data_IF_741920892750
#
_entry.id   IF_741920892750
#
_cell.length_a   1.000
_cell.length_b   1.000
_cell.length_c   1.000
_cell.angle_alpha   90.00
_cell.angle_beta   90.00
_cell.angle_gamma   90.00
#
_symmetry.space_group_name_H-M   'P 1'
#
loop_
_entity.id
_entity.type
_entity.pdbx_description
1 polymer ?
#
# COMPACT_ATOMS: atom_id res chain seq x y z
N UNK A 1 -14.43 20.60 -22.12
CA UNK A 1 -14.69 19.29 -21.91
C UNK A 1 -14.85 18.16 -23.69
N UNK A 2 -14.80 17.28 -23.22
CA UNK A 2 -15.22 16.27 -25.12
C UNK A 2 -16.13 15.73 -24.47
N UNK A 3 -17.01 15.94 -25.38
CA UNK A 3 -17.89 15.10 -25.25
C UNK A 3 -18.35 13.13 -25.89
N UNK A 4 -17.53 13.46 -26.84
CA UNK A 4 -17.60 11.90 -27.36
C UNK A 4 -16.35 11.10 -26.17
N UNK A 5 -17.13 11.04 -25.19
CA UNK A 5 -16.83 9.92 -23.95
C UNK A 5 -17.48 8.43 -23.88
N UNK A 6 -17.33 7.51 -23.38
CA UNK A 6 -17.93 6.61 -22.89
C UNK A 6 -17.75 5.56 -21.85
N UNK A 7 -18.13 4.97 -21.14
CA UNK A 7 -17.78 4.04 -20.37
C UNK A 7 -18.21 2.65 -20.96
N UNK A 8 -17.11 2.14 -21.13
CA UNK A 8 -17.84 0.42 -21.20
C UNK A 8 -17.48 -0.38 -20.15
N UNK A 9 -18.73 -0.93 -19.60
CA UNK A 9 -18.24 -2.68 -18.32
C UNK A 9 -18.38 -3.47 -19.25
N UNK A 10 -16.94 -4.13 -18.82
CA UNK A 10 -16.86 -5.63 -19.58
C UNK A 10 -18.09 -6.82 -18.69
N UNK A 11 -18.22 -7.79 -19.51
CA UNK A 11 -18.80 -8.82 -18.78
C UNK A 11 -18.67 -10.39 -19.52
N UNK A 12 -18.38 -11.27 -18.70
CA UNK A 12 -18.07 -12.37 -19.03
C UNK A 12 -18.50 -12.75 -20.68
N UNK A 13 -17.67 -12.94 -21.44
CA UNK A 13 -18.19 -13.48 -22.90
C UNK A 13 -18.34 -12.24 -23.82
N UNK A 14 -18.54 -11.44 -23.17
CA UNK A 14 -18.68 -9.81 -24.12
C UNK A 14 -17.77 -10.51 -25.49
N UNK A 15 -18.48 -10.15 -26.43
CA UNK A 15 -18.15 -10.46 -27.94
C UNK A 15 -17.44 -9.85 -28.65
N UNK A 16 -16.36 -9.64 -29.37
CA UNK A 16 -15.98 -8.32 -29.81
C UNK A 16 -16.70 -7.61 -30.82
N UNK A 17 -17.64 -8.59 -31.36
CA UNK A 17 -18.69 -7.27 -32.42
C UNK A 17 -19.14 -6.43 -31.69
N UNK A 18 -19.66 -6.54 -30.21
CA UNK A 18 -20.15 -5.72 -29.76
C UNK A 18 -19.15 -4.43 -28.89
N UNK A 19 -18.03 -4.74 -28.82
CA UNK A 19 -16.83 -3.84 -28.21
C UNK A 19 -16.41 -2.98 -29.64
N UNK A 20 -16.76 -3.89 -30.86
CA UNK A 20 -16.31 -3.20 -32.35
C UNK A 20 -17.37 -1.89 -32.27
N UNK A 21 -18.41 -2.54 -32.15
CA UNK A 21 -19.52 -1.19 -32.28
C UNK A 21 -19.24 0.03 -31.39
N UNK A 22 -19.27 -0.20 -30.26
CA UNK A 22 -19.24 0.45 -29.08
C UNK A 22 -17.92 1.37 -29.66
N UNK A 23 -16.76 0.81 -30.44
CA UNK A 23 -15.46 1.73 -30.12
C UNK A 23 -15.21 2.60 -31.20
N UNK A 24 -17.02 2.68 -32.16
CA UNK A 24 -16.83 3.78 -33.28
C UNK A 24 -16.66 4.90 -33.44
N UNK A 25 -16.13 5.62 -34.07
CA UNK A 25 -16.34 7.10 -34.94
C UNK A 25 -17.99 7.77 -34.35
N UNK A 26 -18.40 8.59 -33.75
CA UNK A 26 -16.84 10.03 -33.10
C UNK A 26 -16.23 9.46 -32.40
N UNK A 27 -16.22 8.76 -31.28
CA UNK A 27 -16.03 8.24 -29.80
C UNK A 27 -14.39 8.60 -29.55
N UNK A 28 -13.82 9.24 -28.59
CA UNK A 28 -12.74 10.06 -28.49
C UNK A 28 -12.11 9.02 -27.66
N UNK A 29 -12.29 8.32 -26.50
CA UNK A 29 -11.96 8.12 -25.28
C UNK A 29 -13.01 7.34 -24.78
N UNK A 30 -12.44 5.93 -24.10
CA UNK A 30 -13.33 5.33 -22.97
C UNK A 30 -12.89 4.90 -21.89
N UNK A 31 -13.51 5.09 -21.02
CA UNK A 31 -13.37 4.56 -19.46
C UNK A 31 -14.06 2.74 -19.91
N UNK A 32 -12.97 1.97 -19.48
CA UNK A 32 -13.11 0.45 -19.83
C UNK A 32 -13.45 0.18 -18.20
N UNK A 33 -14.50 -0.15 -17.95
CA UNK A 33 -14.22 -1.49 -16.60
C UNK A 33 -13.95 -2.59 -16.35
N UNK A 34 -12.99 -3.09 -15.80
CA UNK A 34 -12.48 -4.49 -15.86
C UNK A 34 -12.60 -5.86 -14.58
N UNK A 35 -12.18 -6.58 -14.93
CA UNK A 35 -12.27 -7.74 -13.61
C UNK A 35 -11.17 -7.50 -12.33
N UNK A 36 -11.68 -7.14 -11.38
CA UNK A 36 -10.48 -7.92 -10.14
C UNK A 36 -10.07 -6.83 -9.87
N UNK A 37 -8.06 -6.59 -10.42
CA UNK A 37 -6.96 -5.43 -10.16
C UNK A 37 -6.63 -4.97 -11.58
N UNK A 38 -7.81 -4.55 -12.44
CA UNK A 38 -7.90 -4.29 -13.37
C UNK A 38 -7.29 -5.70 -14.79
N UNK A 39 -7.64 -6.77 -14.21
CA UNK A 39 -7.76 -8.02 -15.65
C UNK A 39 -8.91 -7.47 -17.01
N UNK A 40 -7.97 -6.93 -18.02
CA UNK A 40 -9.20 -6.90 -19.18
C UNK A 40 -8.74 -8.08 -19.60
N UNK A 41 -9.67 -8.42 -21.11
CA UNK A 41 -9.80 -9.33 -22.29
C UNK A 41 -8.22 -9.89 -22.55
N UNK A 42 -8.29 -11.58 -22.39
CA UNK A 42 -7.70 -12.05 -23.34
C UNK A 42 -7.42 -12.59 -24.34
N UNK A 43 -9.16 -12.45 -24.79
CA UNK A 43 -9.03 -13.50 -26.26
C UNK A 43 -8.68 -12.37 -27.43
N UNK A 44 -8.11 -13.07 -28.04
CA UNK A 44 -7.31 -12.26 -29.04
C UNK A 44 -8.15 -11.60 -30.21
N UNK A 45 -9.16 -12.28 -30.71
CA UNK A 45 -10.35 -10.56 -31.31
C UNK A 45 -10.61 -9.52 -30.82
N UNK A 46 -10.71 -9.64 -29.15
CA UNK A 46 -11.05 -8.16 -28.50
C UNK A 46 -9.93 -7.56 -28.34
N UNK A 47 -8.93 -8.54 -28.07
CA UNK A 47 -7.43 -7.44 -28.04
C UNK A 47 -7.40 -7.03 -29.71
N UNK A 48 -7.62 -7.21 -30.77
CA UNK A 48 -7.48 -6.91 -31.73
C UNK A 48 -8.59 -5.57 -32.24
N UNK A 49 -9.51 -5.67 -31.29
CA UNK A 49 -10.77 -4.39 -31.38
C UNK A 49 -10.18 -3.20 -30.55
N UNK A 50 -9.76 -3.48 -29.45
CA UNK A 50 -8.79 -2.76 -28.69
C UNK A 50 -7.87 -2.07 -29.46
N UNK A 51 -6.50 -2.78 -29.80
CA UNK A 51 -5.80 -1.89 -30.47
C UNK A 51 -6.33 -1.20 -31.74
N UNK A 52 -7.28 -1.80 -32.97
CA UNK A 52 -7.81 -1.13 -34.07
C UNK A 52 -8.54 0.72 -33.32
N UNK A 53 -8.78 0.50 -32.23
CA UNK A 53 -9.72 1.27 -31.41
C UNK A 53 -8.12 2.28 -31.18
N UNK A 54 -7.30 1.99 -30.56
CA UNK A 54 -6.27 3.04 -29.97
C UNK A 54 -5.28 3.38 -31.41
N UNK A 55 -5.08 2.45 -32.53
CA UNK A 55 -4.63 3.42 -33.79
C UNK A 55 -5.54 4.35 -34.19
N UNK A 56 -6.80 4.63 -33.81
CA UNK A 56 -7.50 5.25 -34.66
C UNK A 56 -7.48 6.78 -33.35
N UNK A 57 -6.60 6.32 -32.40
CA UNK A 57 -6.30 7.73 -31.62
C UNK A 57 -6.95 7.63 -30.35
N UNK A 58 -8.09 6.73 -30.31
CA UNK A 58 -8.93 6.57 -29.13
C UNK A 58 -8.15 6.42 -28.01
N UNK A 59 -8.63 7.01 -27.28
CA UNK A 59 -8.01 6.60 -25.68
C UNK A 59 -8.50 5.55 -24.57
N UNK A 60 -8.25 5.08 -24.09
CA UNK A 60 -8.72 3.97 -23.28
C UNK A 60 -8.31 3.86 -21.64
N UNK A 61 -8.90 4.53 -20.83
CA UNK A 61 -8.65 4.30 -19.56
C UNK A 61 -9.31 3.16 -18.61
N UNK A 62 -8.66 2.49 -18.46
CA UNK A 62 -8.51 0.58 -17.13
C UNK A 62 -9.15 0.81 -15.74
N UNK A 63 -10.12 1.24 -15.81
CA UNK A 63 -10.76 1.34 -14.18
C UNK A 63 -11.09 -0.46 -13.64
N UNK A 64 -11.28 -0.56 -12.14
CA UNK A 64 -11.98 -2.23 -12.05
C UNK A 64 -13.14 -1.69 -11.64
N UNK A 65 -13.83 -2.99 -11.69
CA UNK A 65 -15.63 -3.10 -11.55
C UNK A 65 -15.30 -2.85 -9.69
N UNK A 66 -14.39 -3.08 -8.75
CA UNK A 66 -14.34 -3.48 -7.76
C UNK A 66 -14.96 -1.67 -7.31
N UNK A 67 -15.81 -2.14 -6.38
CA UNK A 67 -16.04 -0.88 -5.44
C UNK A 67 -15.06 -0.47 -4.55
N UNK A 68 -13.84 -1.07 -4.39
CA UNK A 68 -12.90 -0.89 -3.64
C UNK A 68 -11.35 -1.10 -4.04
N UNK A 69 -10.26 -0.75 -4.17
CA UNK A 69 -8.39 -1.00 -4.61
C UNK A 69 -7.95 -0.18 -5.85
N UNK A 70 -7.47 -1.24 -6.25
CA UNK A 70 -6.61 -0.30 -7.29
C UNK A 70 -6.35 -1.05 -8.76
N UNK A 71 -6.19 -0.56 -10.00
CA UNK A 71 -5.44 -1.39 -10.94
C UNK A 71 -4.21 -1.34 -11.24
N UNK A 72 -3.80 -2.44 -10.96
CA UNK A 72 -2.31 -2.75 -10.42
C UNK A 72 -1.70 -2.92 -12.18
N UNK A 73 -0.10 -2.97 -11.60
CA UNK A 73 0.94 -3.33 -13.21
C UNK A 73 0.70 -5.16 -13.40
N UNK A 74 0.85 -5.47 -12.39
CA UNK A 74 1.42 -7.22 -12.05
C UNK A 74 0.47 -7.84 -12.97
N UNK A 75 -0.48 -6.92 -13.90
CA UNK A 75 -1.52 -8.35 -14.78
C UNK A 75 -1.77 -6.89 -16.11
N UNK A 76 -2.20 -5.84 -15.28
CA UNK A 76 -2.00 -4.25 -16.67
C UNK A 76 -0.99 -4.94 -17.39
N UNK A 77 0.20 -5.24 -17.12
CA UNK A 77 1.38 -5.82 -17.86
C UNK A 77 0.82 -6.93 -19.37
N UNK A 78 -0.26 -7.69 -19.28
CA UNK A 78 -0.89 -8.06 -20.17
C UNK A 78 -1.24 -7.77 -21.66
N UNK A 79 -2.13 -6.20 -20.90
CA UNK A 79 -2.74 -5.32 -21.59
C UNK A 79 -1.72 -4.13 -22.67
N UNK A 80 -0.73 -3.72 -21.41
CA UNK A 80 0.16 -3.02 -21.78
C UNK A 80 1.31 -3.36 -23.00
N UNK A 81 1.72 -4.40 -22.60
CA UNK A 81 2.78 -5.54 -23.50
C UNK A 81 1.87 -6.03 -24.52
N UNK A 82 0.38 -6.22 -24.95
CA UNK A 82 -0.40 -5.97 -26.03
C UNK A 82 -0.31 -5.30 -26.98
N UNK A 83 0.43 -4.20 -25.97
CA UNK A 83 0.64 -2.89 -27.49
C UNK A 83 -0.38 -1.85 -27.63
N UNK A 84 -1.78 -2.15 -26.64
CA UNK A 84 -2.93 -0.71 -27.14
C UNK A 84 -2.99 0.31 -26.53
N UNK A 85 -2.02 0.37 -26.03
CA UNK A 85 -2.04 2.06 -25.46
C UNK A 85 -2.69 2.60 -24.23
N UNK A 86 -3.01 1.43 -23.62
CA UNK A 86 -4.47 1.51 -22.72
C UNK A 86 -3.63 2.22 -21.13
N UNK A 87 -4.37 3.12 -20.62
CA UNK A 87 -4.23 3.76 -19.05
C UNK A 87 -4.66 3.43 -18.15
N UNK A 88 -3.58 3.04 -17.17
CA UNK A 88 -4.02 2.59 -15.62
C UNK A 88 -5.14 3.91 -15.53
N UNK A 89 -6.34 3.17 -14.94
CA UNK A 89 -6.93 4.39 -13.92
C UNK A 89 -6.78 4.38 -12.59
N UNK A 90 -5.95 3.51 -12.11
CA UNK A 90 -5.47 2.89 -10.82
C UNK A 90 -7.09 2.82 -9.68
N UNK A 91 -6.82 3.31 -9.12
CA UNK A 91 -7.61 3.45 -7.60
C UNK A 91 -8.68 4.44 -8.14
N UNK A 92 -9.42 5.37 -9.09
CA UNK A 92 -9.99 6.17 -9.74
C UNK A 92 -11.64 5.16 -9.92
N UNK A 93 -12.57 5.76 -9.07
CA UNK A 93 -13.75 5.75 -9.64
C UNK A 93 -14.39 5.84 -10.99
N UNK A 94 -15.18 5.23 -11.51
CA UNK A 94 -15.29 5.43 -13.02
C UNK A 94 -15.87 6.52 -13.70
N UNK A 95 -16.35 6.85 -12.77
CA UNK A 95 -17.04 8.31 -12.68
C UNK A 95 -15.82 9.66 -12.72
N UNK A 96 -15.13 9.48 -12.15
CA UNK A 96 -13.72 10.02 -12.25
C UNK A 96 -13.10 10.15 -13.24
N UNK A 97 -12.75 8.77 -13.49
CA UNK A 97 -12.04 8.40 -14.64
C UNK A 97 -12.76 9.18 -16.02
N UNK A 98 -13.84 9.33 -16.59
CA UNK A 98 -14.72 9.51 -17.05
C UNK A 98 -14.76 11.28 -16.99
N UNK A 99 -14.81 11.88 -16.01
CA UNK A 99 -14.64 13.35 -16.19
C UNK A 99 -13.13 13.61 -16.64
N UNK A 100 -12.42 12.85 -15.46
CA UNK A 100 -10.65 13.20 -16.59
C UNK A 100 -10.42 13.20 -17.44
N UNK A 101 -11.08 11.99 -18.42
CA UNK A 101 -11.21 11.90 -19.78
C UNK A 101 -11.61 12.84 -20.60
N UNK A 102 -12.95 13.19 -20.16
CA UNK A 102 -13.66 14.29 -20.73
C UNK A 102 -13.09 15.39 -20.86
N UNK A 103 -12.52 15.61 -19.72
CA UNK A 103 -11.40 16.92 -19.59
C UNK A 103 -10.21 17.25 -20.46
N UNK A 104 -9.45 16.18 -20.19
CA UNK A 104 -8.24 15.95 -20.49
C UNK A 104 -8.33 15.78 -22.20
N UNK A 105 -9.03 15.28 -23.04
CA UNK A 105 -9.55 15.48 -24.17
C UNK A 105 -10.07 16.88 -24.39
N UNK A 106 -10.35 17.58 -23.52
CA UNK A 106 -10.79 18.67 -23.98
C UNK A 106 -10.01 20.07 -24.06
N UNK A 107 -8.79 19.62 -23.69
CA UNK A 107 -7.79 20.53 -23.73
C UNK A 107 -7.09 21.14 -25.10
N UNK A 108 -6.89 22.01 -25.59
CA UNK A 108 -6.40 22.48 -26.73
C UNK A 108 -4.89 22.57 -27.12
N UNK A 109 -4.51 22.29 -28.13
CA UNK A 109 -3.04 22.16 -28.40
C UNK A 109 -2.09 21.05 -27.76
N UNK A 110 -2.61 19.73 -27.10
CA UNK A 110 -2.13 18.92 -26.43
C UNK A 110 -1.89 17.65 -27.66
N UNK A 111 -0.54 16.76 -27.87
CA UNK A 111 -0.10 15.94 -28.38
C UNK A 111 -1.56 14.63 -27.56
N UNK A 112 -1.17 13.40 -28.67
CA UNK A 112 -1.80 12.14 -27.80
C UNK A 112 -1.01 11.54 -26.75
N UNK A 113 0.30 11.39 -26.31
CA UNK A 113 1.16 11.22 -25.62
C UNK A 113 1.00 11.99 -24.41
N UNK A 114 1.11 13.61 -24.14
CA UNK A 114 0.90 14.56 -23.33
C UNK A 114 -0.66 14.04 -22.73
N UNK A 115 -1.34 13.80 -23.54
CA UNK A 115 -2.81 13.73 -23.12
C UNK A 115 -3.04 12.42 -22.16
N UNK A 116 -2.12 11.32 -22.42
CA UNK A 116 -1.73 10.25 -21.95
C UNK A 116 -0.74 10.26 -20.71
N UNK A 117 -0.50 10.99 -20.23
CA UNK A 117 0.85 11.58 -19.66
C UNK A 117 0.02 12.21 -18.50
N UNK A 118 -1.04 13.18 -18.73
CA UNK A 118 -1.63 13.79 -17.92
C UNK A 118 -2.80 12.74 -17.38
N UNK A 119 -3.40 11.74 -18.20
CA UNK A 119 -4.50 10.94 -17.51
C UNK A 119 -3.64 10.08 -16.63
N UNK A 120 -2.14 10.12 -17.00
CA UNK A 120 -1.79 9.14 -15.47
C UNK A 120 -1.22 10.01 -14.50
N UNK A 121 -1.93 11.36 -14.50
CA UNK A 121 -1.36 11.71 -13.34
C UNK A 121 -2.34 12.13 -12.44
N UNK A 122 -2.50 12.22 -11.05
CA UNK A 122 -3.13 12.79 -10.12
C UNK A 122 -3.39 14.51 -10.33
N UNK A 123 -4.63 14.83 -11.23
CA UNK A 123 -4.80 16.12 -11.23
C UNK A 123 -5.47 16.93 -10.36
N UNK A 124 -6.58 16.19 -9.65
CA UNK A 124 -7.46 17.07 -8.50
C UNK A 124 -8.02 16.36 -7.09
N UNK A 125 -6.73 15.03 -7.24
CA UNK A 125 -6.64 14.31 -5.85
C UNK A 125 -7.50 13.20 -5.93
N UNK A 126 -7.87 13.05 -7.19
CA UNK A 126 -9.62 11.75 -7.52
C UNK A 126 -8.36 10.11 -8.06
N UNK A 127 -6.85 10.34 -7.35
CA UNK A 127 -5.97 8.94 -8.22
C UNK A 127 -5.20 9.16 -7.11
N UNK A 128 -4.69 7.94 -6.63
CA UNK A 128 -3.49 7.60 -5.53
C UNK A 128 -2.81 7.10 -6.99
N UNK A 129 -1.19 7.71 -6.78
CA UNK A 129 -0.31 6.82 -7.73
C UNK A 129 -0.05 6.00 -6.90
N UNK A 130 0.53 4.59 -7.31
CA UNK A 130 1.50 3.41 -7.34
C UNK A 130 2.81 4.04 -6.39
N UNK A 131 3.42 4.24 -5.11
CA UNK A 131 4.34 4.52 -4.98
C UNK A 131 5.42 3.54 -5.52
N UNK A 132 6.20 4.34 -6.50
CA UNK A 132 7.24 3.89 -7.47
C UNK A 132 8.47 3.46 -6.06
N UNK A 133 9.03 2.64 -5.84
CA UNK A 133 10.29 2.33 -5.34
C UNK A 133 11.11 3.52 -6.27
N UNK A 134 10.59 4.74 -6.30
CA UNK A 134 11.99 6.08 -6.28
C UNK A 134 12.14 5.61 -4.43
N UNK A 135 13.46 4.97 -4.94
CA UNK A 135 14.70 5.36 -4.17
C UNK A 135 14.18 7.43 -4.26
N UNK A 136 13.34 7.84 -3.39
CA UNK A 136 13.74 9.07 -2.64
C UNK A 136 15.53 9.34 -3.15
N UNK A 137 15.80 10.59 -3.47
CA UNK A 137 17.25 10.12 -3.65
C UNK A 137 17.14 10.46 -1.60
N UNK A 138 18.06 9.91 -1.01
CA UNK A 138 18.35 9.62 0.01
C UNK A 138 18.34 10.72 0.77
N UNK A 139 17.35 11.57 1.52
CA UNK A 139 17.89 12.83 1.74
C UNK A 139 19.03 12.97 2.49
N UNK A 140 20.34 13.04 1.94
CA UNK A 140 21.49 13.41 2.46
C UNK A 140 20.90 14.75 3.53
N UNK A 141 20.51 13.97 4.64
CA UNK A 141 20.81 15.23 5.89
C UNK A 141 20.30 16.23 5.62
N UNK A 142 20.14 17.08 4.83
CA UNK A 142 19.71 18.54 4.54
C UNK A 142 17.96 19.12 4.30
N UNK A 143 17.21 18.54 4.21
CA UNK A 143 15.97 18.53 3.79
C UNK A 143 15.36 18.44 5.02
N UNK A 144 15.83 17.94 6.01
CA UNK A 144 15.15 17.52 7.47
C UNK A 144 15.11 18.49 8.30
N UNK A 145 16.72 18.86 8.34
CA UNK A 145 17.19 19.70 8.84
C UNK A 145 16.87 21.39 8.70
N UNK A 146 16.70 21.45 6.71
CA UNK A 146 16.61 22.84 6.34
C UNK A 146 15.06 23.50 6.80
N UNK A 147 13.75 22.40 6.80
CA UNK A 147 12.47 22.67 7.03
C UNK A 147 12.81 23.14 8.34
N UNK A 148 13.63 21.87 9.59
CA UNK A 148 13.48 22.14 10.96
C UNK A 148 14.28 23.45 11.15
N UNK A 149 15.14 24.10 10.43
CA UNK A 149 15.79 25.23 10.60
C UNK A 149 14.68 26.55 9.85
N UNK A 150 14.21 26.55 8.74
CA UNK A 150 13.10 27.32 8.56
C UNK A 150 11.78 27.35 9.21
N UNK A 151 11.83 26.66 9.99
CA UNK A 151 10.52 26.52 10.79
C UNK A 151 11.13 27.60 12.30
N UNK A 152 11.93 27.94 12.53
CA UNK A 152 12.94 28.66 13.51
C UNK A 152 12.52 30.20 13.58
N UNK A 153 12.00 29.98 12.44
CA UNK A 153 11.86 31.97 12.37
C UNK A 153 10.51 32.14 12.51
N UNK A 154 10.58 32.91 14.19
CA UNK A 154 9.29 33.70 14.31
C UNK A 154 8.31 32.85 15.46
N UNK A 155 7.19 33.35 16.19
CA UNK A 155 5.95 32.86 16.79
C UNK A 155 4.98 32.65 15.95
N UNK A 156 4.31 32.79 14.82
CA UNK A 156 3.33 32.80 13.38
C UNK A 156 4.01 31.63 12.80
N UNK A 157 5.33 30.74 13.13
CA UNK A 157 5.45 29.54 12.86
C UNK A 157 5.40 28.96 14.05
N UNK A 158 5.22 28.60 15.01
CA UNK A 158 5.26 27.68 16.02
C UNK A 158 3.73 26.81 15.64
N UNK A 159 2.22 27.85 15.44
CA UNK A 159 1.51 26.92 14.90
C UNK A 159 1.31 26.25 13.69
N UNK A 160 2.70 26.66 12.54
CA UNK A 160 3.10 26.35 11.53
C UNK A 160 4.00 24.93 11.63
N UNK A 161 4.70 25.27 12.67
CA UNK A 161 5.57 23.84 13.42
C UNK A 161 4.72 22.67 13.59
N UNK A 162 3.53 22.98 14.26
CA UNK A 162 3.09 22.27 14.87
C UNK A 162 2.09 21.16 13.88
N UNK A 163 1.58 21.66 13.23
CA UNK A 163 0.71 21.44 12.05
C UNK A 163 1.58 20.26 11.50
N UNK A 164 3.02 21.10 11.24
CA UNK A 164 3.74 20.00 10.59
C UNK A 164 4.19 18.85 10.86
N UNK A 165 4.54 18.84 12.15
CA UNK A 165 5.30 18.35 12.76
C UNK A 165 4.98 17.36 12.79
N UNK A 166 3.90 16.60 12.89
CA UNK A 166 3.63 15.20 12.97
C UNK A 166 3.62 14.73 11.36
N UNK A 167 3.70 14.99 10.37
CA UNK A 167 3.83 14.80 8.42
C UNK A 167 5.34 14.58 9.18
N UNK A 168 6.18 15.93 9.32
CA UNK A 168 7.47 15.82 9.71
C UNK A 168 8.32 14.77 10.42
N UNK A 169 7.87 14.57 11.27
CA UNK A 169 8.38 13.02 12.70
C UNK A 169 7.63 11.80 11.58
N UNK A 170 7.22 11.97 11.01
CA UNK A 170 6.36 10.43 10.21
C UNK A 170 7.35 10.02 8.62
N UNK A 171 7.53 11.23 8.28
CA UNK A 171 8.94 11.69 7.15
C UNK A 171 9.99 10.79 7.87
N UNK A 172 10.32 11.19 8.64
CA UNK A 172 11.82 11.08 9.36
C UNK A 172 12.24 9.65 9.65
N UNK A 173 10.87 9.67 10.41
CA UNK A 173 10.72 8.07 11.12
C UNK A 173 10.36 6.77 9.73
N UNK A 174 10.00 7.20 8.61
CA UNK A 174 9.86 6.31 7.55
C UNK A 174 11.40 6.08 6.61
N UNK A 175 12.32 7.33 6.67
CA UNK A 175 13.32 7.77 6.10
C UNK A 175 14.48 6.91 7.47
N UNK A 176 14.34 6.81 8.55
CA UNK A 176 14.81 6.11 9.67
C UNK A 176 16.23 7.15 9.83
N UNK A 177 15.68 8.57 9.76
CA UNK A 177 16.39 9.46 9.76
C UNK A 177 16.38 10.17 11.52
N UNK A 178 17.47 9.38 12.17
CA UNK A 178 17.46 9.42 13.95
C UNK A 178 17.75 10.85 14.27
N UNK A 179 18.71 11.74 13.36
CA UNK A 179 19.34 12.84 13.31
C UNK A 179 17.93 13.63 13.64
N UNK A 180 17.27 13.54 12.72
CA UNK A 180 16.10 14.70 12.41
C UNK A 180 14.80 14.18 13.33
N UNK A 181 14.73 12.92 13.60
CA UNK A 181 13.54 12.56 14.94
C UNK A 181 14.44 13.53 15.87
N UNK A 182 15.61 13.24 16.66
CA UNK A 182 16.43 13.53 17.56
C UNK A 182 16.02 15.37 17.82
N UNK A 183 16.29 15.97 16.58
CA UNK A 183 16.32 17.54 16.24
C UNK A 183 15.03 18.21 16.91
N UNK A 184 13.58 17.42 16.48
CA UNK A 184 12.48 17.66 16.43
C UNK A 184 12.12 17.22 18.04
N UNK A 185 12.62 16.18 18.60
CA UNK A 185 12.21 16.24 19.93
C UNK A 185 13.07 16.72 20.88
N UNK A 186 13.91 17.49 20.46
CA UNK A 186 14.71 18.15 21.88
C UNK A 186 14.24 19.92 21.78
N UNK A 187 13.61 20.06 20.40
CA UNK A 187 13.22 21.31 19.89
C UNK A 187 11.72 21.20 20.88
N UNK A 188 10.94 20.04 21.65
CA UNK A 188 9.98 20.33 22.22
C UNK A 188 8.85 19.29 20.99
N UNK A 189 9.06 18.99 20.03
CA UNK A 189 8.02 18.36 19.30
C UNK A 189 7.43 16.81 20.03
N UNK A 190 5.99 17.32 20.06
CA UNK A 190 5.07 16.00 20.22
C UNK A 190 5.30 14.98 19.20
N UNK A 191 6.59 14.03 19.29
CA UNK A 191 6.35 12.48 18.25
C UNK A 191 5.39 11.28 18.50
N UNK A 192 4.35 12.08 19.45
CA UNK A 192 3.21 10.61 18.97
C UNK A 192 2.21 11.24 18.45
N UNK A 193 1.58 12.43 18.07
CA UNK A 193 1.19 12.75 17.14
C UNK A 193 0.95 12.36 15.88
N UNK A 194 -0.46 11.90 15.31
CA UNK A 194 -1.10 11.49 14.06
C UNK A 194 -0.68 12.49 13.00
N UNK A 195 -0.07 12.02 11.82
CA UNK A 195 -0.26 12.81 10.54
C UNK A 195 -1.93 12.91 9.88
N UNK A 196 -2.04 13.49 8.85
CA UNK A 196 -3.40 13.38 8.17
C UNK A 196 -3.77 12.14 7.79
N UNK A 197 -3.06 11.11 7.54
CA UNK A 197 -3.58 10.27 7.70
C UNK A 197 -3.94 9.30 8.86
N UNK A 198 -3.96 9.50 9.68
CA UNK A 198 -3.79 8.96 11.22
C UNK A 198 -2.61 8.20 11.74
N UNK A 199 -1.59 8.59 11.07
CA UNK A 199 -0.21 7.85 11.69
C UNK A 199 0.89 8.57 12.18
N UNK A 200 1.13 7.47 13.09
CA UNK A 200 2.22 7.99 14.42
C UNK A 200 3.65 7.84 13.67
N UNK A 201 4.25 8.43 13.98
CA UNK A 201 6.37 8.37 13.13
C UNK A 201 6.29 6.86 13.76
N UNK A 202 5.54 6.01 14.52
CA UNK A 202 5.58 4.76 14.98
C UNK A 202 4.97 4.03 14.66
N UNK A 203 4.37 4.15 13.68
CA UNK A 203 3.77 3.34 12.32
C UNK A 203 4.46 3.14 11.37
N UNK A 204 4.87 4.44 10.66
CA UNK A 204 6.42 4.65 9.83
C UNK A 204 7.85 4.16 9.95
N UNK A 205 8.40 4.04 10.95
CA UNK A 205 9.35 3.66 11.64
C UNK A 205 9.39 1.74 11.47
N UNK A 206 7.62 1.35 12.12
CA UNK A 206 8.20 0.14 12.10
C UNK A 206 7.28 -0.45 10.38
N UNK A 207 6.65 0.01 10.10
CA UNK A 207 6.28 -0.29 8.81
C UNK A 207 7.66 0.09 7.74
N UNK A 208 9.03 0.09 7.72
CA UNK A 208 10.14 0.43 7.48
C UNK A 208 11.06 -0.81 8.43
N UNK A 209 10.79 -0.95 9.23
CA UNK A 209 11.56 -1.88 10.70
C UNK A 209 12.89 -1.12 10.94
N UNK A 210 12.71 -0.22 10.98
CA UNK A 210 13.91 1.10 11.41
C UNK A 210 13.62 1.01 12.86
N UNK A 211 14.54 -0.09 13.68
CA UNK A 211 14.76 -0.66 14.86
C UNK A 211 15.22 0.80 15.85
N UNK A 212 16.28 1.46 15.18
CA UNK A 212 16.45 2.30 16.03
C UNK A 212 15.94 3.74 16.52
N UNK A 213 14.36 4.05 15.58
CA UNK A 213 13.75 5.20 14.98
C UNK A 213 12.99 4.19 16.21
N UNK A 214 12.35 3.14 16.02
CA UNK A 214 11.30 2.41 16.82
C UNK A 214 11.64 2.74 18.36
N UNK A 215 12.95 2.32 18.78
CA UNK A 215 13.92 2.44 20.06
C UNK A 215 13.46 4.15 20.54
N UNK A 216 13.78 5.10 19.90
CA UNK A 216 14.00 6.26 20.11
C UNK A 216 11.97 7.09 20.62
N UNK A 217 11.40 6.60 19.62
CA UNK A 217 10.09 6.83 19.57
C UNK A 217 9.48 6.38 20.71
N UNK A 218 9.45 5.14 21.00
CA UNK A 218 9.28 4.10 22.39
C UNK A 218 9.59 4.80 23.49
N UNK A 219 10.67 5.78 23.37
CA UNK A 219 11.37 6.11 24.53
C UNK A 219 11.14 7.36 24.65
N UNK A 220 10.98 8.27 23.48
CA UNK A 220 9.52 9.51 23.97
C UNK A 220 8.10 9.41 23.71
N UNK A 221 7.77 8.44 24.54
CA UNK A 221 6.56 8.09 25.10
C UNK A 221 5.32 7.66 23.79
N UNK A 222 5.93 7.15 22.72
CA UNK A 222 4.70 7.27 21.83
C UNK A 222 4.03 6.06 21.60
N UNK A 223 2.62 6.19 21.71
CA UNK A 223 1.58 5.17 21.70
C UNK A 223 1.74 3.85 21.16
N UNK A 224 2.27 2.73 21.60
CA UNK A 224 2.22 1.71 21.09
C UNK A 224 1.34 0.51 20.57
N UNK A 225 0.04 1.21 20.75
CA UNK A 225 -1.16 0.39 20.48
C UNK A 225 -1.95 1.52 19.63
N UNK A 226 -1.28 2.29 19.23
CA UNK A 226 -2.16 3.75 18.25
C UNK A 226 -2.41 2.83 16.76
N UNK A 227 -3.24 4.10 16.35
CA UNK A 227 -3.77 3.00 15.59
C UNK A 227 -4.20 4.30 13.99
N UNK A 228 -3.74 3.93 13.09
CA UNK A 228 -4.07 4.60 11.61
C UNK A 228 -5.59 4.21 11.01
N UNK A 229 -5.57 5.28 9.86
CA UNK A 229 -7.08 5.46 9.67
C UNK A 229 -7.87 3.94 9.24
N UNK A 230 -7.09 3.32 9.09
CA UNK A 230 -6.96 1.59 8.53
C UNK A 230 -7.23 0.48 9.67
N UNK A 231 -6.98 1.43 10.75
CA UNK A 231 -7.14 0.29 12.22
C UNK A 231 -6.09 -0.40 12.07
N UNK A 232 -5.15 -0.13 11.78
CA UNK A 232 -3.83 -0.77 12.12
C UNK A 232 -2.66 -0.63 12.71
N UNK A 233 -2.49 -1.46 13.92
CA UNK A 233 -0.99 -0.70 14.51
C UNK A 233 0.45 -0.79 14.53
N UNK A 234 1.30 -0.49 14.90
CA UNK A 234 2.59 0.01 14.01
C UNK A 234 3.04 -1.76 14.36
N UNK A 235 2.48 -2.61 15.02
CA UNK A 235 3.00 -3.96 15.34
C UNK A 235 2.82 -4.79 14.22
N UNK A 236 1.64 -4.77 13.63
CA UNK A 236 1.03 -5.12 12.60
C UNK A 236 1.53 -4.76 10.98
N UNK A 237 1.85 -3.67 11.00
CA UNK A 237 3.01 -3.01 10.42
C UNK A 237 4.36 -3.48 10.35
N UNK A 238 4.67 -3.79 11.36
CA UNK A 238 5.88 -4.38 11.37
C UNK A 238 5.76 -5.69 10.91
N UNK A 239 4.75 -6.70 11.18
CA UNK A 239 4.73 -7.93 10.86
C UNK A 239 4.85 -8.12 9.39
N UNK A 240 3.15 -7.47 8.93
CA UNK A 240 3.58 -7.39 7.22
C UNK A 240 4.71 -7.26 6.58
N UNK A 241 5.66 -6.11 7.22
CA UNK A 241 7.47 -5.91 6.52
C UNK A 241 8.30 -7.10 6.90
N UNK A 242 7.95 -7.82 7.56
CA UNK A 242 8.80 -9.01 8.36
C UNK A 242 9.65 -8.26 9.00
N UNK A 243 10.14 -7.28 10.01
CA UNK A 243 10.59 -6.41 10.39
C UNK A 243 10.94 -7.13 12.09
N UNK A 244 11.62 -8.42 11.84
CA UNK A 244 12.04 -9.28 13.13
C UNK A 244 12.05 -8.21 14.91
N UNK A 245 13.27 -7.05 14.17
CA UNK A 245 13.58 -6.50 15.05
C UNK A 245 12.74 -5.22 15.94
N UNK A 246 12.20 -4.70 14.65
CA UNK A 246 10.76 -3.95 15.20
C UNK A 246 9.78 -4.76 16.14
N UNK A 247 9.18 -5.87 15.17
CA UNK A 247 8.30 -6.55 16.10
C UNK A 247 8.82 -6.56 17.92
N UNK A 248 10.08 -7.12 17.90
CA UNK A 248 10.47 -7.55 19.00
C UNK A 248 10.38 -6.07 20.04
N UNK A 249 11.26 -5.04 19.87
CA UNK A 249 10.86 -3.92 20.21
C UNK A 249 9.40 -3.31 20.67
N UNK A 250 8.25 -3.55 19.51
CA UNK A 250 7.73 -3.51 19.87
C UNK A 250 6.49 -4.33 21.10
N UNK A 251 6.89 -5.41 20.79
CA UNK A 251 6.24 -6.52 21.93
C UNK A 251 6.90 -6.09 23.27
N UNK A 252 8.47 -5.96 23.04
CA UNK A 252 8.69 -5.68 24.29
C UNK A 252 8.36 -4.48 25.36
N UNK A 253 8.12 -3.48 24.26
CA UNK A 253 6.73 -2.66 24.89
C UNK A 253 6.02 -2.69 25.19
N UNK A 254 5.16 -4.06 25.06
CA UNK A 254 3.59 -4.58 25.66
C UNK A 254 2.92 -3.77 24.29
N UNK A 255 2.83 -3.51 23.27
CA UNK A 255 1.71 -3.99 21.53
C UNK A 255 1.57 -5.53 21.70
N UNK A 256 0.34 -4.89 21.36
CA UNK A 256 -0.49 -6.37 21.13
C UNK A 256 -1.47 -6.75 20.06
N UNK A 257 -1.27 -7.28 19.15
CA UNK A 257 -1.93 -7.21 18.08
C UNK A 257 -3.77 -7.36 18.28
N UNK A 258 -5.03 -6.47 18.21
CA UNK A 258 -6.34 -6.49 18.30
C UNK A 258 -7.23 -8.03 18.07
N UNK A 259 -8.09 -8.20 18.07
CA UNK A 259 -9.20 -9.32 17.85
C UNK A 259 -9.40 -8.91 16.41
N UNK A 260 -9.92 -7.52 15.44
CA UNK A 260 -9.73 -7.15 14.31
C UNK A 260 -8.47 -7.68 12.97
N UNK A 261 -7.31 -7.05 13.84
CA UNK A 261 -6.03 -8.04 13.04
C UNK A 261 -6.09 -9.45 13.15
N UNK A 262 -6.83 -9.98 13.77
CA UNK A 262 -5.71 -11.56 14.15
C UNK A 262 -7.33 -12.04 13.21
N UNK A 263 -8.40 -11.08 12.91
CA UNK A 263 -9.69 -11.87 12.98
C UNK A 263 -9.64 -12.91 11.04
N UNK A 264 -8.82 -12.97 10.12
CA UNK A 264 -8.56 -13.60 9.10
C UNK A 264 -7.17 -14.07 9.38
N UNK A 265 -6.38 -14.26 10.12
CA UNK A 265 -4.73 -14.86 10.83
C UNK A 265 -4.87 -16.34 10.32
N UNK A 266 -5.53 -16.78 10.64
CA UNK A 266 -5.81 -18.21 10.13
C UNK A 266 -5.36 -18.64 8.46
N UNK A 267 -6.07 -17.28 7.82
CA UNK A 267 -6.14 -17.53 6.16
C UNK A 267 -4.57 -17.21 5.83
N UNK A 268 -4.65 -15.96 6.28
CA UNK A 268 -3.17 -15.50 6.18
C UNK A 268 -1.72 -16.64 6.11
N UNK A 269 -1.88 -17.02 7.66
CA UNK A 269 -0.99 -18.37 8.12
C UNK A 269 -0.72 -19.39 6.91
N UNK A 270 -2.41 -19.97 6.83
CA UNK A 270 -2.26 -21.11 5.85
C UNK A 270 -1.78 -20.78 4.32
N UNK A 271 -2.21 -19.38 4.10
CA UNK A 271 -1.19 -19.05 2.76
C UNK A 271 0.36 -18.50 2.80
N UNK A 272 0.86 -18.11 3.93
CA UNK A 272 1.90 -18.32 4.04
C UNK A 272 2.92 -19.88 3.96
N UNK A 273 1.95 -20.62 4.69
CA UNK A 273 2.69 -21.93 4.73
C UNK A 273 2.56 -22.93 3.46
N UNK A 274 1.74 -22.39 2.31
CA UNK A 274 1.51 -22.54 0.88
C UNK A 274 2.92 -22.10 0.05
N UNK A 275 2.97 -21.06 0.33
CA UNK A 275 4.08 -20.20 -0.09
C UNK A 275 5.37 -20.52 0.20
N UNK A 276 6.25 -21.52 1.05
CA UNK A 276 7.10 -21.66 1.99
C UNK A 276 7.73 -20.12 2.67
N UNK A 277 6.93 -19.78 3.14
CA UNK A 277 7.03 -18.16 4.08
C UNK A 277 7.70 -18.64 5.41
N UNK A 278 8.41 -19.04 5.51
CA UNK A 278 8.75 -19.09 7.00
C UNK A 278 9.33 -17.54 7.73
N UNK A 279 9.62 -16.60 7.18
CA UNK A 279 10.29 -15.18 7.51
C UNK A 279 8.60 -14.45 7.93
N UNK A 280 7.48 -14.55 6.98
CA UNK A 280 6.05 -14.32 6.91
C UNK A 280 5.85 -15.16 8.78
N UNK A 281 5.66 -16.54 8.72
CA UNK A 281 4.98 -17.40 9.54
C UNK A 281 5.62 -16.98 10.60
N UNK A 282 7.19 -16.94 11.30
CA UNK A 282 7.91 -16.02 12.15
C UNK A 282 7.48 -15.39 12.84
N UNK A 283 7.38 -14.09 11.98
CA UNK A 283 6.54 -12.82 12.20
C UNK A 283 5.69 -12.82 12.93
N UNK A 284 4.90 -13.44 12.62
CA UNK A 284 3.37 -13.82 13.15
C UNK A 284 3.34 -14.29 14.35
N UNK A 285 4.06 -15.14 14.26
CA UNK A 285 4.14 -15.72 15.71
C UNK A 285 4.91 -15.12 16.82
N UNK A 286 6.12 -13.95 16.53
CA UNK A 286 6.79 -13.31 17.07
C UNK A 286 6.24 -12.23 17.52
N UNK A 287 4.59 -11.71 16.77
CA UNK A 287 3.93 -10.62 17.42
C UNK A 287 3.05 -11.22 18.48
N UNK A 288 2.73 -12.73 18.47
CA UNK A 288 2.15 -13.32 19.40
C UNK A 288 0.84 -13.71 19.05
N UNK A 289 0.37 -14.23 17.18
CA UNK A 289 -0.23 -14.69 17.06
C UNK A 289 -0.13 -16.07 17.30
N UNK A 290 -1.58 -16.82 17.05
CA UNK A 290 -1.62 -18.63 17.28
C UNK A 290 -1.51 -19.33 16.06
N UNK A 291 -0.40 -19.73 15.79
CA UNK A 291 -0.11 -20.21 14.67
C UNK A 291 -0.80 -21.37 14.32
N UNK A 292 -1.24 -22.01 15.26
CA UNK A 292 -2.41 -23.09 15.32
C UNK A 292 -3.79 -22.82 14.77
N UNK A 293 -4.12 -21.71 14.36
CA UNK A 293 -5.77 -20.99 14.19
C UNK A 293 -5.61 -21.38 12.47
N UNK A 294 -7.11 -22.22 12.46
CA UNK A 294 -7.44 -22.50 11.38
C UNK A 294 -8.35 -21.19 10.13
N UNK A 295 -7.72 -21.85 9.20
CA UNK A 295 -8.20 -21.28 7.83
C UNK A 295 -9.56 -21.15 7.59
N UNK A 296 -10.22 -20.55 6.68
CA UNK A 296 -11.43 -20.34 6.81
C UNK A 296 -12.23 -21.94 6.11
N UNK A 297 -11.12 -23.02 5.59
CA UNK A 297 -11.86 -24.23 5.20
C UNK A 297 -10.87 -25.13 6.29
N UNK A 298 -10.54 -24.84 7.39
CA UNK A 298 -10.85 -25.37 8.78
C UNK A 298 -9.79 -25.90 9.03
N UNK A 299 -8.54 -25.78 7.65
CA UNK A 299 -7.12 -26.36 7.92
C UNK A 299 -5.96 -25.27 8.65
N UNK A 300 -5.09 -25.46 9.52
CA UNK A 300 -4.04 -24.94 10.05
C UNK A 300 -3.07 -24.86 9.05
N UNK A 301 -1.79 -23.89 9.30
CA UNK A 301 -1.00 -23.40 8.19
C UNK A 301 -0.15 -24.68 8.31
N UNK A 302 0.04 -25.75 9.34
CA UNK A 302 1.10 -27.00 9.86
C UNK A 302 0.45 -28.18 8.79
N UNK A 303 -0.74 -28.21 8.84
CA UNK A 303 -1.60 -29.20 7.70
C UNK A 303 -1.18 -28.62 5.77
N UNK A 304 -1.61 -27.53 6.19
CA UNK A 304 -1.26 -26.67 4.22
C UNK A 304 0.43 -27.04 3.86
N UNK A 305 1.01 -26.70 5.11
CA UNK A 305 2.37 -26.98 4.97
C UNK A 305 2.99 -28.31 4.35
N UNK A 306 2.56 -29.26 5.72
CA UNK A 306 2.42 -30.54 5.02
C UNK A 306 2.28 -31.56 3.94
N UNK A 307 0.76 -30.97 3.80
CA UNK A 307 0.19 -31.05 2.05
C UNK A 307 0.92 -30.31 0.82
N UNK A 308 1.79 -29.42 0.90
CA UNK A 308 2.17 -28.89 0.02
C UNK A 308 4.19 -29.17 -0.03
N UNK A 309 4.29 -30.31 0.87
CA UNK A 309 5.90 -30.86 1.08
C UNK A 309 6.68 -29.91 1.84
N UNK A 310 6.46 -28.55 1.95
CA UNK A 310 7.47 -27.77 2.87
C UNK A 310 7.87 -28.02 4.10
N UNK A 311 8.84 -29.05 3.87
CA UNK A 311 9.66 -29.81 4.69
C UNK A 311 10.20 -28.39 6.22
N UNK A 312 10.77 -27.39 5.39
CA UNK A 312 11.66 -26.19 6.18
C UNK A 312 9.91 -25.60 7.05
N UNK A 313 9.16 -25.20 6.85
CA UNK A 313 7.90 -24.73 6.92
C UNK A 313 7.40 -25.83 8.47
N UNK A 314 7.32 -26.87 7.97
CA UNK A 314 6.84 -27.76 9.03
C UNK A 314 7.58 -27.97 9.85
N UNK A 315 9.08 -28.15 9.98
CA UNK A 315 10.35 -27.96 10.75
C UNK A 315 10.08 -26.78 11.70
N UNK A 316 10.19 -25.50 11.47
CA UNK A 316 9.79 -24.42 11.89
C UNK A 316 8.27 -24.32 12.76
N UNK A 317 7.13 -24.72 12.17
CA UNK A 317 6.15 -24.69 12.94
C UNK A 317 5.93 -25.29 14.14
N UNK A 318 6.43 -26.71 14.03
CA UNK A 318 6.36 -27.91 14.78
C UNK A 318 7.59 -27.06 15.87
N UNK A 319 8.63 -26.77 15.91
CA UNK A 319 9.47 -26.27 16.82
C UNK A 319 8.86 -24.84 17.41
N UNK A 320 8.28 -23.93 16.98
CA UNK A 320 7.32 -22.97 17.65
C UNK A 320 6.33 -23.48 18.25
N UNK A 321 5.46 -24.23 18.16
CA UNK A 321 4.29 -25.09 18.56
C UNK A 321 4.53 -25.77 19.65
N UNK A 322 5.77 -26.96 19.78
CA UNK A 322 6.45 -27.55 20.68
C UNK A 322 6.91 -27.08 21.93
N UNK A 323 7.46 -25.75 21.95
CA UNK A 323 7.77 -24.98 22.96
C UNK A 323 6.43 -24.81 24.00
N UNK A 324 6.15 -25.84 24.41
CA UNK A 324 4.74 -25.59 25.44
C UNK A 324 4.85 -25.04 26.90
N UNK A 325 5.19 -23.91 26.48
CA UNK A 325 5.39 -23.17 28.21
C UNK A 325 6.26 -22.05 27.94
N UNK A 326 6.79 -21.76 26.77
CA UNK A 326 7.77 -20.34 26.95
C UNK A 326 6.62 -19.32 25.87
N UNK A 327 5.89 -18.57 26.81
CA UNK A 327 5.18 -17.45 25.85
C UNK A 327 6.23 -16.78 24.79
N UNK A 328 5.64 -16.38 23.93
CA UNK A 328 6.06 -15.43 22.91
C UNK A 328 6.23 -14.33 23.41
N UNK A 329 7.85 -13.68 23.37
CA UNK A 329 8.84 -13.00 24.59
C UNK A 329 7.72 -12.14 24.85
N UNK A 330 7.22 -11.82 26.46
CA UNK A 330 6.90 -11.23 27.06
C UNK A 330 7.50 -9.99 27.22
N UNK A 331 6.61 -8.68 27.38
CA UNK A 331 7.37 -7.40 27.53
C UNK A 331 8.52 -7.84 28.13
N UNK A 332 9.99 -7.64 27.80
CA UNK A 332 11.16 -7.58 28.62
C UNK A 332 11.19 -6.03 28.88
N UNK A 333 10.97 -5.69 30.37
CA UNK A 333 10.90 -4.37 30.77
C UNK A 333 12.26 -3.61 30.57
N UNK A 334 12.62 -2.77 29.15
CA UNK A 334 13.04 -2.05 29.29
C UNK A 334 13.77 -1.38 30.18
N UNK A 335 14.99 -1.74 30.69
CA UNK A 335 15.43 -0.62 31.98
C UNK A 335 15.56 0.74 31.35
N UNK A 336 14.84 1.14 32.61
CA UNK A 336 14.78 3.06 32.45
C UNK A 336 13.46 3.18 31.40
N UNK A 337 12.61 2.83 31.26
CA UNK A 337 11.09 3.73 31.15
C UNK A 337 10.61 3.44 32.04
#
# INVERSE_FOLDING_TARGET
MERDVGLLRLYPGIPASLVRAFLQPPLKGVVMETFGSGNGPTKPDLLRELRAAAARGLLILNCTHCLQGAVTSDYAAGMASAGAGIISGFDMTSEAALAKLSYVLGQPGLSLDDRKELLARDLRGEMTLPEADTCRPSPQSSLGLGVAQLLSLSQEADAVRDALTPSLACAAAHAGDLEALQALAERGSDLSLEDFQGQTPLHAAARRGHTAAVSLLLRCGAAVDARDQEGLSPLLLAVKGRHRGAIGLLRAAGACLSARELEDVGTELCRLASRADSEGLWAWWQAGADLGQPGYDGRSALLVAEAAGNVEVVTLLQSLQGGAGAPAPGPEVLPGV
#
